data_IF_641492698795
#
_entry.id   IF_641492698795
#
_cell.length_a   1.000
_cell.length_b   1.000
_cell.length_c   1.000
_cell.angle_alpha   90.00
_cell.angle_beta   90.00
_cell.angle_gamma   90.00
#
_symmetry.space_group_name_H-M   'P 1'
#
loop_
_entity.id
_entity.type
_entity.pdbx_description
1 polymer ?
#
# COMPACT_ATOMS: atom_id res chain seq x y z
N UNK A 1 -1.33 5.16 19.18
CA UNK A 1 -1.81 4.24 18.30
C UNK A 1 -2.90 4.30 17.84
N UNK A 2 -3.17 4.25 16.19
CA UNK A 2 -4.36 4.61 15.69
C UNK A 2 -4.53 3.76 14.93
N UNK A 3 -6.04 3.92 14.46
CA UNK A 3 -6.14 2.99 13.47
C UNK A 3 -6.88 3.83 12.71
N UNK A 4 -6.62 3.70 10.95
CA UNK A 4 -6.50 3.99 9.61
C UNK A 4 -7.50 2.95 8.80
N UNK A 5 -8.54 3.44 8.23
CA UNK A 5 -9.33 2.33 7.11
C UNK A 5 -9.49 3.01 6.20
N UNK A 6 -9.31 3.15 5.26
CA UNK A 6 -9.67 3.89 3.71
C UNK A 6 -9.99 2.60 3.00
N UNK A 7 -11.01 3.08 2.61
CA UNK A 7 -11.61 2.18 1.05
C UNK A 7 -11.95 3.18 0.10
N UNK A 8 -11.56 2.95 -1.39
CA UNK A 8 -12.04 4.21 -2.38
C UNK A 8 -12.04 3.48 -3.54
N UNK A 9 -13.21 3.98 -4.19
CA UNK A 9 -13.35 3.38 -5.30
C UNK A 9 -13.90 1.93 -5.64
N UNK A 10 -14.97 1.92 -6.96
CA UNK A 10 -14.82 0.53 -7.42
C UNK A 10 -14.58 0.32 -8.63
N UNK A 11 -14.11 -1.00 -9.25
CA UNK A 11 -13.77 -0.91 -10.36
C UNK A 11 -14.11 -0.31 -11.42
N UNK A 12 -15.01 0.06 -11.55
CA UNK A 12 -15.62 0.90 -12.87
C UNK A 12 -15.55 2.21 -13.01
N UNK A 13 -15.38 2.70 -12.36
CA UNK A 13 -15.74 4.09 -12.03
C UNK A 13 -14.77 5.55 -11.33
N UNK A 14 -13.23 4.99 -10.48
CA UNK A 14 -12.67 5.86 -10.25
C UNK A 14 -11.47 5.91 -11.14
N UNK A 15 -10.69 6.94 -11.09
CA UNK A 15 -9.99 7.14 -12.05
C UNK A 15 -8.92 8.35 -11.24
N UNK A 16 -7.65 8.15 -11.44
CA UNK A 16 -6.42 8.99 -11.05
C UNK A 16 -6.35 9.63 -9.71
N UNK A 17 -6.97 8.66 -8.67
CA UNK A 17 -6.86 8.51 -6.94
C UNK A 17 -5.35 9.49 -7.06
N UNK A 18 -5.09 10.37 -6.22
CA UNK A 18 -3.52 10.90 -5.72
C UNK A 18 -3.52 10.74 -3.82
N UNK A 19 -3.08 10.35 -3.30
CA UNK A 19 -2.89 9.70 -2.49
C UNK A 19 -1.84 9.45 -1.28
N UNK A 20 -1.69 10.99 -0.50
CA UNK A 20 -0.33 11.01 0.61
C UNK A 20 -0.75 10.98 1.34
N UNK A 21 0.32 10.08 2.23
CA UNK A 21 -0.07 9.84 3.67
C UNK A 21 1.21 10.16 4.47
N UNK A 22 1.32 11.04 5.14
CA UNK A 22 2.21 11.49 6.45
C UNK A 22 1.91 10.80 7.57
N UNK A 23 2.49 9.43 8.37
CA UNK A 23 1.78 9.45 9.64
C UNK A 23 3.33 9.40 10.47
N UNK A 24 3.05 10.18 11.55
CA UNK A 24 4.38 10.34 12.45
C UNK A 24 3.93 9.59 13.69
N UNK A 25 4.65 8.38 14.51
CA UNK A 25 4.21 8.04 15.40
C UNK A 25 4.08 6.28 15.25
N UNK A 26 4.70 6.17 16.51
CA UNK A 26 3.94 4.37 16.35
C UNK A 26 3.19 3.59 16.66
N UNK A 27 3.12 2.18 16.38
CA UNK A 27 1.52 1.54 16.79
C UNK A 27 0.56 1.75 15.82
N UNK A 28 0.95 1.96 14.62
CA UNK A 28 -0.53 2.44 13.78
C UNK A 28 -0.44 1.00 13.09
N UNK A 29 -1.77 1.19 12.87
CA UNK A 29 -2.61 0.15 11.84
C UNK A 29 -3.49 1.12 10.94
N UNK A 30 -2.77 0.66 9.64
CA UNK A 30 -3.31 1.09 8.23
C UNK A 30 -4.03 0.13 7.26
N UNK A 31 -5.19 -0.16 7.02
CA UNK A 31 -5.91 -0.69 5.93
C UNK A 31 -5.94 0.34 5.12
N UNK A 32 -5.81 0.21 3.63
CA UNK A 32 -5.95 1.09 2.68
C UNK A 32 -6.83 -0.32 1.48
N UNK A 33 -7.95 0.03 1.15
CA UNK A 33 -8.47 -0.95 0.27
C UNK A 33 -8.80 0.63 -1.57
N UNK A 34 -7.73 0.74 -2.53
CA UNK A 34 -8.00 1.32 -3.47
C UNK A 34 -8.46 0.61 -4.59
N UNK A 35 -9.82 0.98 -4.76
CA UNK A 35 -9.87 -0.18 -6.16
C UNK A 35 -9.88 1.48 -7.41
N UNK A 36 -9.12 1.99 -8.08
CA UNK A 36 -9.12 3.28 -9.01
C UNK A 36 -7.87 3.02 -10.19
N UNK A 37 -8.24 3.42 -11.22
CA UNK A 37 -7.10 2.88 -12.33
C UNK A 37 -6.21 4.26 -12.27
N UNK A 38 -5.04 3.91 -12.77
CA UNK A 38 -3.76 4.82 -12.44
C UNK A 38 -3.52 5.61 -11.20
N UNK A 39 -4.14 5.13 -10.00
CA UNK A 39 -3.69 5.33 -8.90
C UNK A 39 -2.45 5.74 -8.38
N UNK A 40 -1.71 7.28 -7.87
CA UNK A 40 -0.98 7.31 -7.41
C UNK A 40 -0.99 7.24 -5.84
N UNK A 41 -0.35 6.04 -5.18
CA UNK A 41 -0.10 6.49 -3.76
C UNK A 41 1.42 6.74 -3.17
N UNK A 42 1.32 7.76 -2.24
CA UNK A 42 2.21 7.70 -1.54
C UNK A 42 2.42 7.86 -0.06
N UNK A 43 3.45 6.86 0.57
CA UNK A 43 2.94 6.40 2.13
C UNK A 43 4.61 6.34 3.12
N UNK A 44 4.19 7.77 3.60
CA UNK A 44 5.70 8.08 4.93
C UNK A 44 5.29 7.93 6.08
N UNK A 45 5.70 6.81 6.55
CA UNK A 45 5.82 6.17 8.34
C UNK A 45 7.21 6.26 8.68
N UNK A 46 6.98 7.42 10.04
CA UNK A 46 8.16 7.75 10.84
C UNK A 46 7.36 7.31 12.37
N UNK A 47 7.60 6.17 12.46
CA UNK A 47 8.18 5.32 13.85
C UNK A 47 7.69 3.89 13.80
N UNK A 48 8.32 3.45 15.70
CA UNK A 48 8.00 1.80 15.57
C UNK A 48 6.56 1.31 15.18
N UNK A 49 6.28 -0.22 15.40
CA UNK A 49 5.30 -1.14 15.64
C UNK A 49 4.16 -0.68 14.40
N UNK A 50 4.54 -0.42 12.91
CA UNK A 50 3.28 0.11 11.97
C UNK A 50 3.38 -1.13 11.61
N UNK A 51 1.71 -1.04 11.37
CA UNK A 51 1.39 -2.10 10.64
C UNK A 51 0.49 -1.54 9.78
N UNK A 52 0.94 -1.93 7.70
CA UNK A 52 0.31 -1.49 6.81
C UNK A 52 -0.21 -3.05 6.21
N UNK A 53 -1.64 -2.85 5.91
CA UNK A 53 -2.52 -3.63 4.74
C UNK A 53 -3.17 -3.00 3.82
N UNK A 54 -2.28 -3.02 2.39
CA UNK A 54 -2.51 -2.06 1.54
C UNK A 54 -3.09 -3.08 0.11
N UNK A 55 -4.34 -3.06 -0.31
CA UNK A 55 -4.75 -3.56 -1.10
C UNK A 55 -5.48 -2.96 -2.36
N UNK A 56 -4.62 -2.87 -3.57
CA UNK A 56 -4.43 -1.69 -4.75
C UNK A 56 -5.26 -2.44 -5.97
N UNK A 57 -5.99 -2.60 -6.07
CA UNK A 57 -6.79 -2.65 -7.39
C UNK A 57 -7.34 -1.67 -8.59
N UNK A 58 -7.45 -2.49 -9.89
CA UNK A 58 -7.57 -1.60 -11.21
C UNK A 58 -7.45 -2.31 -12.32
N UNK A 59 -7.74 -1.16 -13.07
CA UNK A 59 -7.93 -1.60 -14.30
C UNK A 59 -6.37 -1.22 -15.30
N UNK A 60 -6.05 0.03 -15.36
CA UNK A 60 -4.41 0.40 -15.75
C UNK A 60 -3.57 0.36 -14.29
N UNK A 61 -2.46 0.33 -14.88
CA UNK A 61 -0.97 0.55 -14.15
C UNK A 61 -1.57 1.45 -12.78
N UNK A 62 -0.58 1.21 -11.30
CA UNK A 62 -0.56 1.38 -9.88
C UNK A 62 0.54 1.77 -9.63
N UNK A 63 0.53 3.24 -9.07
CA UNK A 63 2.18 3.88 -8.93
C UNK A 63 1.69 3.42 -7.02
N UNK A 64 2.71 2.64 -6.17
CA UNK A 64 2.40 2.63 -4.73
C UNK A 64 3.86 2.56 -4.20
N UNK A 65 4.22 3.77 -3.81
CA UNK A 65 5.48 4.00 -2.94
C UNK A 65 5.29 4.05 -1.64
N UNK A 66 6.33 3.24 -0.86
CA UNK A 66 6.32 3.23 1.05
C UNK A 66 7.41 3.85 1.35
N UNK A 67 7.82 4.53 2.39
CA UNK A 67 8.88 4.92 3.06
C UNK A 67 8.25 4.98 4.51
N UNK A 68 9.84 4.39 4.98
CA UNK A 68 9.54 3.82 6.19
C UNK A 68 10.15 3.98 7.27
N UNK A 69 10.48 4.75 8.56
CA UNK A 69 11.87 4.67 9.07
C UNK A 69 11.25 4.53 10.57
N UNK A 70 11.88 3.43 11.14
CA UNK A 70 11.33 2.96 12.62
C UNK A 70 11.58 1.18 12.71
N UNK A 71 11.41 0.76 13.75
CA UNK A 71 11.73 -1.22 14.38
C UNK A 71 10.33 -1.47 13.74
N UNK A 72 10.28 -3.16 14.18
CA UNK A 72 9.15 -3.73 14.58
C UNK A 72 8.28 -3.35 13.60
N UNK A 73 7.96 -3.84 12.22
CA UNK A 73 7.15 -3.46 11.24
C UNK A 73 6.22 -4.55 10.01
N UNK A 74 5.60 -4.34 10.01
CA UNK A 74 4.69 -5.43 9.13
C UNK A 74 3.71 -4.81 7.82
N UNK A 75 4.36 -5.50 6.71
CA UNK A 75 3.72 -4.29 5.29
C UNK A 75 3.30 -5.79 4.90
N UNK A 76 1.88 -5.76 4.44
CA UNK A 76 1.22 -6.56 3.55
C UNK A 76 0.59 -5.72 2.48
N UNK A 77 1.07 -6.17 1.08
CA UNK A 77 1.12 -5.21 0.28
C UNK A 77 0.50 -5.66 -0.93
N UNK A 78 -0.58 -5.91 -1.32
CA UNK A 78 -0.78 -6.16 -2.57
C UNK A 78 -1.26 -4.99 -3.82
N UNK A 79 -0.70 -5.09 -4.81
CA UNK A 79 -1.07 -4.23 -5.67
C UNK A 79 -1.38 -5.21 -7.41
N UNK A 80 -2.81 -4.83 -7.46
CA UNK A 80 -3.37 -5.75 -8.98
C UNK A 80 -4.05 -4.92 -9.87
N UNK A 81 -3.51 -5.51 -11.08
CA UNK A 81 -3.88 -4.44 -12.56
C UNK A 81 -4.31 -5.63 -13.73
N UNK A 82 -4.87 -5.35 -14.31
CA UNK A 82 -5.35 -6.17 -15.26
C UNK A 82 -4.64 -5.37 -16.74
N UNK A 83 -4.30 -4.46 -17.09
CA UNK A 83 -2.93 -4.17 -17.74
C UNK A 83 -1.81 -4.01 -17.20
N UNK A 84 -0.34 -4.00 -17.62
CA UNK A 84 0.61 -3.82 -17.67
C UNK A 84 1.38 -2.40 -16.65
N UNK A 85 2.24 -2.52 -16.30
CA UNK A 85 2.97 -1.25 -15.80
C UNK A 85 2.27 -0.83 -14.14
N UNK A 86 2.40 -2.12 -13.27
CA UNK A 86 2.02 -1.51 -11.89
C UNK A 86 3.94 -1.13 -11.45
N UNK A 87 3.63 -0.37 -10.75
CA UNK A 87 5.01 0.11 -10.07
C UNK A 87 4.70 0.20 -8.32
N UNK A 88 5.83 -0.50 -7.91
CA UNK A 88 6.11 -0.97 -6.44
C UNK A 88 7.34 -0.43 -6.05
N UNK A 89 7.50 0.34 -4.30
CA UNK A 89 8.83 0.85 -4.32
C UNK A 89 8.70 0.95 -2.32
N UNK A 90 9.08 -0.09 -1.84
CA UNK A 90 9.37 0.05 -0.25
C UNK A 90 10.63 0.58 -0.09
N UNK A 91 10.86 1.71 0.53
CA UNK A 91 12.16 1.95 1.38
C UNK A 91 12.32 1.84 2.91
N UNK A 92 12.37 0.67 3.37
CA UNK A 92 12.37 0.49 4.70
C UNK A 92 13.60 0.37 5.90
N UNK A 93 13.62 1.62 6.88
CA UNK A 93 15.26 1.87 7.30
C UNK A 93 14.81 1.59 9.29
N UNK A 94 14.71 0.23 9.13
CA UNK A 94 14.88 0.04 10.92
C UNK A 94 15.27 -1.62 11.11
N UNK A 95 15.37 -1.69 12.13
CA UNK A 95 15.36 -3.42 12.84
C UNK A 95 14.14 -4.20 12.84
N UNK A 96 13.92 -5.73 12.24
CA UNK A 96 12.93 -6.57 12.87
C UNK A 96 11.67 -5.90 12.02
N UNK A 97 10.93 -6.85 11.15
CA UNK A 97 10.07 -6.67 10.28
C UNK A 97 9.95 -7.53 9.07
N UNK A 98 8.70 -7.32 8.84
CA UNK A 98 7.90 -8.33 7.92
C UNK A 98 7.48 -8.00 6.73
N UNK A 99 7.89 -8.17 5.58
CA UNK A 99 7.18 -7.10 4.43
C UNK A 99 6.95 -8.27 3.56
N UNK A 100 5.56 -8.48 3.31
CA UNK A 100 4.76 -9.50 2.09
C UNK A 100 4.27 -8.48 0.99
N UNK A 101 4.76 -9.09 -0.27
CA UNK A 101 4.58 -8.29 -1.60
C UNK A 101 4.09 -8.75 -2.25
N UNK A 102 2.62 -8.70 -2.76
CA UNK A 102 2.21 -9.71 -3.94
C UNK A 102 1.50 -8.55 -5.02
N UNK A 103 2.49 -8.91 -6.51
CA UNK A 103 2.33 -7.49 -7.35
C UNK A 103 1.97 -8.71 -9.02
N UNK A 104 1.18 -8.67 -9.09
CA UNK A 104 -0.05 -9.31 -10.17
C UNK A 104 -0.40 -8.65 -11.43
N UNK A 105 -0.25 -8.44 -12.35
CA UNK A 105 -0.99 -8.24 -13.15
C UNK A 105 -2.20 -9.30 -13.68
N UNK A 106 -2.22 -9.85 -13.52
CA UNK A 106 -3.50 -11.57 -13.55
C UNK A 106 -4.09 -11.92 -12.95
N UNK A 107 -4.06 -11.08 -11.71
CA UNK A 107 -5.35 -11.42 -10.73
C UNK A 107 -5.26 -12.20 -9.80
N UNK A 108 -3.83 -12.88 -10.39
CA UNK A 108 -3.98 -14.13 -9.09
C UNK A 108 -3.01 -14.19 -7.91
N UNK A 109 -4.00 -13.76 -6.98
CA UNK A 109 -2.78 -13.84 -5.62
C UNK A 109 -2.08 -15.45 -5.27
N UNK A 110 -0.92 -14.73 -4.54
CA UNK A 110 -0.66 -15.87 -3.68
C UNK A 110 -0.23 -15.38 -2.48
N UNK A 111 -0.49 -15.89 -1.27
CA UNK A 111 0.18 -15.53 -0.13
C UNK A 111 0.99 -15.20 0.22
N UNK A 112 1.57 -14.75 1.16
CA UNK A 112 2.77 -14.96 1.64
C UNK A 112 3.50 -15.83 2.72
#
# INVERSE_FOLDING_TARGET
TNTFTLNHGTAALASQLDLDWIINGGGNTITASIDADGATNYMNLDGDDNTVTFDGDGYAGQYFKLEQTGGSRTFNISQQSTLDNDWLRIISNGSNGTVCVNQNDQGTSTSC
#
